data_IF_112143238490
#
_entry.id   IF_112143238490
#
_cell.length_a   1.000
_cell.length_b   1.000
_cell.length_c   1.000
_cell.angle_alpha   90.00
_cell.angle_beta   90.00
_cell.angle_gamma   90.00
#
_symmetry.space_group_name_H-M   'P 1'
#
loop_
_entity.id
_entity.type
_entity.pdbx_description
1 polymer ?
#
# COMPACT_ATOMS: atom_id res chain seq x y z
N UNK A 1 -1.55 5.33 16.81
CA UNK A 1 0.05 5.39 16.48
C UNK A 1 0.70 5.91 15.03
N UNK A 2 1.69 6.34 14.73
CA UNK A 2 2.03 6.85 13.60
C UNK A 2 2.96 5.39 12.78
N UNK A 3 2.34 5.22 11.67
CA UNK A 3 2.83 3.97 10.98
C UNK A 3 4.41 3.63 11.37
N UNK A 4 4.97 3.10 11.52
CA UNK A 4 6.50 2.57 11.30
C UNK A 4 6.58 1.78 10.00
N UNK A 5 7.72 2.17 9.68
CA UNK A 5 8.55 1.92 8.40
C UNK A 5 9.36 0.55 8.37
N UNK A 6 9.41 -0.40 8.36
CA UNK A 6 9.94 -1.73 8.47
C UNK A 6 10.71 -2.73 7.42
N UNK A 7 12.14 -2.18 7.06
CA UNK A 7 12.65 -2.68 5.80
C UNK A 7 12.41 -1.94 4.38
N UNK A 8 12.56 -0.28 4.77
CA UNK A 8 12.41 0.56 3.84
C UNK A 8 13.35 1.84 3.84
N UNK A 9 14.21 1.64 4.55
CA UNK A 9 15.52 2.84 5.02
C UNK A 9 15.64 3.27 3.80
N UNK A 10 16.08 2.73 2.66
CA UNK A 10 16.21 3.68 0.99
C UNK A 10 14.71 4.24 0.55
N UNK A 11 13.99 3.69 0.62
CA UNK A 11 12.79 4.61 0.20
C UNK A 11 12.56 5.99 1.27
N UNK A 12 12.33 5.34 3.05
CA UNK A 12 12.51 6.13 3.71
C UNK A 12 13.71 7.68 3.41
N UNK A 13 14.84 7.30 3.58
CA UNK A 13 15.65 8.31 2.74
C UNK A 13 15.25 9.02 1.94
N UNK A 14 14.94 8.76 0.88
CA UNK A 14 14.56 9.62 -0.32
C UNK A 14 13.24 10.02 -0.07
N UNK A 15 12.45 9.83 0.04
CA UNK A 15 11.01 10.38 0.75
C UNK A 15 11.44 11.80 1.71
N UNK A 16 12.19 11.55 2.61
CA UNK A 16 12.75 12.48 3.70
C UNK A 16 13.50 13.63 3.12
N UNK A 17 14.42 13.09 2.31
CA UNK A 17 14.97 14.41 1.72
C UNK A 17 14.09 14.92 0.52
N UNK A 18 13.53 14.62 0.32
CA UNK A 18 12.31 14.99 -1.18
C UNK A 18 11.06 16.33 -0.05
N UNK A 19 11.19 15.61 0.89
CA UNK A 19 9.84 16.16 1.55
C UNK A 19 10.69 17.49 2.22
N UNK A 20 12.12 17.72 2.61
CA UNK A 20 13.01 18.98 3.22
C UNK A 20 13.44 19.88 1.84
N UNK A 21 13.05 19.12 0.62
CA UNK A 21 13.66 19.96 -0.59
C UNK A 21 12.78 21.30 -1.08
N UNK A 22 13.37 22.06 -1.55
CA UNK A 22 12.67 23.31 -2.13
C UNK A 22 11.41 23.01 -3.23
N UNK A 23 11.99 21.96 -3.81
CA UNK A 23 11.20 21.47 -4.82
C UNK A 23 10.67 20.49 -4.81
N UNK A 24 9.64 20.37 -3.73
CA UNK A 24 8.72 18.76 -3.51
C UNK A 24 7.75 18.23 -4.92
N UNK A 25 7.84 17.40 -5.79
CA UNK A 25 6.93 16.86 -6.35
C UNK A 25 5.30 16.67 -5.50
N UNK A 26 4.33 16.97 -5.88
CA UNK A 26 2.99 17.11 -5.18
C UNK A 26 1.81 15.90 -5.34
N UNK A 27 2.42 14.84 -6.28
CA UNK A 27 1.67 13.60 -6.60
C UNK A 27 2.77 12.58 -7.03
N UNK A 28 2.50 11.66 -6.11
CA UNK A 28 2.87 10.31 -5.51
C UNK A 28 2.01 9.32 -5.93
N UNK A 29 2.88 7.91 -6.17
CA UNK A 29 2.43 6.49 -6.32
C UNK A 29 3.36 5.51 -5.70
N UNK A 30 2.49 4.93 -4.95
CA UNK A 30 3.39 3.63 -3.96
C UNK A 30 2.79 2.27 -4.38
N UNK A 31 3.60 1.54 -5.23
CA UNK A 31 2.86 0.50 -6.07
C UNK A 31 3.85 -0.93 -5.84
N UNK A 32 3.16 -2.12 -5.39
CA UNK A 32 3.19 -3.09 -5.29
C UNK A 32 2.57 -4.44 -4.82
N UNK A 33 3.00 -5.80 -4.66
CA UNK A 33 2.54 -6.52 -4.31
C UNK A 33 1.54 -6.36 -2.80
N UNK A 34 0.96 -7.11 -2.46
CA UNK A 34 0.08 -6.97 -1.44
C UNK A 34 1.03 -7.57 0.15
N UNK A 35 0.81 -7.02 1.22
CA UNK A 35 1.77 -6.90 1.94
C UNK A 35 3.20 -6.15 2.08
N UNK A 36 4.07 -5.63 1.07
CA UNK A 36 5.15 -4.61 0.66
C UNK A 36 4.63 -3.19 1.73
N UNK A 37 3.93 -2.75 2.24
CA UNK A 37 3.63 -1.70 2.89
C UNK A 37 3.21 -0.82 2.40
N UNK A 38 2.66 -0.58 1.33
CA UNK A 38 2.09 0.43 0.15
C UNK A 38 1.60 1.46 0.92
N UNK A 39 0.47 0.89 1.87
CA UNK A 39 -0.50 2.11 3.07
C UNK A 39 0.44 2.57 3.90
N UNK A 40 1.04 1.51 4.77
CA UNK A 40 2.16 2.21 5.58
C UNK A 40 3.06 3.19 4.92
N UNK A 41 4.12 3.13 3.75
CA UNK A 41 4.71 3.85 3.00
C UNK A 41 3.56 5.40 3.15
N UNK A 42 2.35 5.46 2.51
CA UNK A 42 1.31 6.01 2.08
C UNK A 42 1.37 6.88 3.13
N UNK A 43 0.69 6.43 4.61
CA UNK A 43 0.53 6.59 5.79
C UNK A 43 1.83 7.98 6.32
N UNK A 44 3.07 7.35 6.60
CA UNK A 44 4.13 7.54 6.70
C UNK A 44 4.33 8.61 6.35
N UNK A 45 4.88 8.90 4.51
CA UNK A 45 4.61 9.51 4.48
C UNK A 45 4.12 11.18 4.50
N UNK A 46 2.01 10.92 4.47
CA UNK A 46 1.64 11.49 4.78
C UNK A 46 1.66 12.60 6.31
N UNK A 47 1.92 11.42 7.40
CA UNK A 47 2.32 12.37 8.61
C UNK A 47 3.62 13.15 8.56
N UNK A 48 4.83 12.58 7.65
CA UNK A 48 6.04 13.51 7.43
C UNK A 48 5.67 15.28 6.86
N UNK A 49 4.42 14.89 5.55
CA UNK A 49 4.56 16.16 5.04
C UNK A 49 3.79 16.76 5.54
N UNK A 50 2.47 16.68 6.84
CA UNK A 50 2.08 17.16 7.26
C UNK A 50 2.41 17.45 9.08
N UNK A 51 3.80 16.95 9.08
CA UNK A 51 4.50 17.10 10.50
C UNK A 51 4.70 18.98 10.68
N UNK A 52 4.51 19.66 11.87
CA UNK A 52 5.23 20.92 12.49
C UNK A 52 6.47 20.87 12.15
N UNK A 53 6.99 19.73 12.81
CA UNK A 53 8.78 19.70 13.11
C UNK A 53 9.17 18.31 13.08
N UNK A 54 9.36 17.86 11.48
CA UNK A 54 10.25 16.68 10.99
C UNK A 54 11.34 16.76 11.97
N UNK A 55 11.82 15.39 12.44
CA UNK A 55 12.87 15.28 13.24
C UNK A 55 14.06 14.18 12.18
N UNK A 56 15.03 14.19 12.17
CA UNK A 56 16.04 13.17 11.20
C UNK A 56 15.43 13.01 10.02
N UNK A 57 14.34 13.75 9.46
CA UNK A 57 13.32 13.38 8.27
C UNK A 57 12.44 12.36 8.58
N UNK A 58 11.79 12.40 9.79
CA UNK A 58 10.92 11.21 10.63
C UNK A 58 9.37 12.31 10.68
N UNK A 59 8.33 11.94 10.71
CA UNK A 59 7.37 12.67 12.00
C UNK A 59 8.23 12.61 12.99
N UNK A 60 7.61 13.89 14.06
CA UNK A 60 8.32 14.34 15.12
C UNK A 60 7.57 13.25 16.48
N UNK A 61 6.13 13.08 15.95
CA UNK A 61 5.48 11.93 17.03
C UNK A 61 5.02 12.82 18.25
N UNK A 62 4.97 14.06 18.06
CA UNK A 62 4.61 14.98 19.43
C UNK A 62 4.13 16.27 19.39
N UNK A 63 4.34 16.91 17.93
CA UNK A 63 3.24 18.09 17.48
C UNK A 63 1.61 17.53 17.54
N UNK A 64 1.20 18.96 17.54
CA UNK A 64 -0.09 19.03 17.36
C UNK A 64 -0.58 18.20 16.41
N UNK A 65 -0.13 18.09 14.98
CA UNK A 65 -0.43 17.71 13.80
C UNK A 65 -0.26 15.92 13.97
N UNK A 66 0.94 15.93 14.50
CA UNK A 66 0.91 14.01 15.17
C UNK A 66 0.61 13.41 15.56
N UNK A 67 0.13 14.22 16.78
CA UNK A 67 -1.42 13.78 18.20
C UNK A 67 -2.83 13.52 16.94
N UNK A 68 -2.86 14.13 16.27
CA UNK A 68 -3.96 14.71 15.15
C UNK A 68 -4.45 13.07 14.40
N UNK A 69 -2.93 13.23 13.44
CA UNK A 69 -3.22 11.84 13.14
C UNK A 69 -2.64 10.39 13.83
N UNK A 70 -1.99 10.10 15.02
CA UNK A 70 -1.81 9.43 15.94
C UNK A 70 -3.73 8.82 16.29
N UNK A 71 -4.96 10.21 16.57
CA UNK A 71 -5.82 9.81 16.68
C UNK A 71 -6.78 9.92 15.37
N UNK A 72 -6.44 9.49 14.32
CA UNK A 72 -7.11 9.46 13.00
C UNK A 72 -7.75 10.58 12.64
N UNK A 73 -7.65 11.87 13.37
CA UNK A 73 -8.74 13.05 12.83
C UNK A 73 -7.80 14.47 12.71
N UNK A 74 -7.16 14.66 11.63
CA UNK A 74 -6.45 15.44 11.13
C UNK A 74 -6.77 16.11 10.36
N UNK A 75 -7.48 17.72 10.21
CA UNK A 75 -8.22 18.07 9.60
C UNK A 75 -7.93 17.91 7.71
N UNK A 76 -6.48 18.13 7.73
CA UNK A 76 -5.75 18.29 6.51
C UNK A 76 -5.45 16.53 5.54
N UNK A 77 -5.37 15.87 6.11
CA UNK A 77 -5.10 14.63 6.05
C UNK A 77 -6.59 14.07 4.85
N UNK A 78 -7.20 13.98 4.41
CA UNK A 78 -8.16 13.54 3.78
C UNK A 78 -8.36 12.30 2.86
N UNK A 79 -8.60 10.95 3.39
CA UNK A 79 -8.86 9.67 3.29
C UNK A 79 -10.00 9.78 2.48
N UNK A 80 -9.89 9.57 1.10
CA UNK A 80 -10.89 9.60 0.22
C UNK A 80 -11.39 8.42 0.01
N UNK A 81 -12.92 8.06 0.63
CA UNK A 81 -13.41 6.79 0.69
C UNK A 81 -13.58 5.81 -0.33
N UNK A 82 -13.80 4.86 -0.45
CA UNK A 82 -13.96 3.81 -1.32
C UNK A 82 -15.70 3.65 -1.20
N UNK A 83 -16.14 4.20 -2.13
CA UNK A 83 -17.92 4.53 -2.47
C UNK A 83 -18.32 3.90 -3.54
N UNK A 84 -17.62 3.62 -4.48
CA UNK A 84 -17.57 3.05 -5.71
C UNK A 84 -18.42 1.39 -6.14
N UNK A 85 -18.75 1.40 -7.07
CA UNK A 85 -18.95 -0.40 -6.95
C UNK A 85 -17.73 -1.04 -6.69
N UNK A 86 -17.83 -2.19 -6.48
CA UNK A 86 -16.79 -3.31 -6.32
C UNK A 86 -15.18 -2.71 -5.59
N UNK A 87 -16.07 -1.96 -5.02
CA UNK A 87 -14.84 -1.33 -3.95
C UNK A 87 -13.65 -0.34 -4.50
N UNK A 88 -14.28 0.64 -5.33
CA UNK A 88 -13.15 1.51 -5.71
C UNK A 88 -13.74 3.20 -5.69
N UNK A 89 -13.41 3.69 -6.38
CA UNK A 89 -14.19 5.66 -6.16
C UNK A 89 -14.70 5.94 -7.18
N UNK A 90 -15.92 6.50 -6.19
CA UNK A 90 -17.10 6.72 -7.58
C UNK A 90 -16.79 7.92 -8.16
N UNK A 91 -17.05 8.35 -9.35
CA UNK A 91 -17.02 9.67 -9.86
C UNK A 91 -17.51 10.93 -9.44
N UNK A 92 -18.65 10.56 -8.14
CA UNK A 92 -19.11 11.66 -7.59
C UNK A 92 -18.27 11.92 -6.40
N UNK A 93 -17.84 10.66 -5.38
CA UNK A 93 -16.77 11.10 -4.61
C UNK A 93 -15.85 11.68 -5.13
N UNK A 94 -14.70 11.26 -6.67
CA UNK A 94 -13.49 12.46 -6.66
C UNK A 94 -13.81 13.39 -7.14
N UNK A 95 -15.35 14.03 -7.52
CA UNK A 95 -15.76 15.60 -7.95
C UNK A 95 -15.36 16.26 -6.84
N UNK A 96 -16.11 15.81 -5.74
CA UNK A 96 -15.97 16.45 -4.22
C UNK A 96 -14.46 16.31 -4.01
N UNK A 97 -13.84 15.57 -3.92
CA UNK A 97 -12.47 15.94 -3.56
C UNK A 97 -11.48 16.51 -4.21
N UNK A 98 -11.97 16.89 -5.55
CA UNK A 98 -11.63 17.90 -6.35
C UNK A 98 -12.37 19.39 -6.41
N UNK A 99 -13.24 19.44 -6.00
CA UNK A 99 -13.95 20.57 -5.84
C UNK A 99 -13.61 20.64 -4.31
N UNK A 100 -12.62 20.08 -3.24
CA UNK A 100 -12.35 20.83 -2.11
C UNK A 100 -10.76 20.99 -1.96
N UNK A 101 -10.03 20.90 -2.92
CA UNK A 101 -8.61 21.12 -3.55
C UNK A 101 -8.58 22.39 -3.70
N UNK A 102 -9.24 23.77 -4.01
CA UNK A 102 -8.99 25.06 -3.70
C UNK A 102 -9.20 25.28 -2.18
N UNK A 103 -9.88 24.43 -1.26
CA UNK A 103 -9.91 25.07 -0.04
C UNK A 103 -8.50 24.71 0.67
N UNK A 104 -7.94 25.99 1.41
CA UNK A 104 -6.82 25.96 1.45
C UNK A 104 -6.60 24.99 2.92
N UNK A 105 -5.43 24.22 3.60
CA UNK A 105 -5.47 23.59 4.57
C UNK A 105 -5.84 23.93 5.86
N UNK A 106 -6.40 23.39 7.04
CA UNK A 106 -6.88 24.18 8.14
C UNK A 106 -5.48 24.50 9.09
N UNK A 107 -5.09 23.71 9.22
CA UNK A 107 -3.69 23.83 10.12
C UNK A 107 -2.60 22.97 9.00
N UNK A 108 -1.31 24.23 9.60
CA UNK A 108 -0.10 24.27 8.77
C UNK A 108 -0.14 24.53 7.38
N UNK A 109 0.63 24.14 6.55
CA UNK A 109 1.17 24.52 5.13
C UNK A 109 0.92 23.61 3.84
N UNK A 110 0.03 22.51 4.52
CA UNK A 110 0.00 21.47 3.91
C UNK A 110 -1.27 20.90 3.71
N UNK A 111 -1.96 20.15 2.76
CA UNK A 111 -3.06 19.30 2.67
C UNK A 111 -2.86 18.24 1.97
N UNK A 112 -3.19 17.06 2.21
CA UNK A 112 -3.13 15.75 2.31
C UNK A 112 -4.24 15.14 1.55
N UNK A 113 -4.10 14.30 0.44
CA UNK A 113 -5.47 13.49 -0.80
C UNK A 113 -5.05 12.42 -0.35
N UNK A 114 -5.22 11.14 0.35
CA UNK A 114 -4.94 9.85 0.45
C UNK A 114 -6.11 8.77 -0.23
N UNK A 115 -5.52 8.45 -1.46
CA UNK A 115 -6.24 7.35 -2.14
C UNK A 115 -5.80 5.95 -2.29
N UNK A 116 -6.25 5.25 -1.19
CA UNK A 116 -5.94 3.94 -0.90
C UNK A 116 -6.16 2.65 -1.59
N UNK A 117 -5.41 2.18 -2.55
CA UNK A 117 -5.83 0.61 -3.33
C UNK A 117 -7.04 1.40 -4.74
N UNK A 118 -5.75 2.16 -5.58
CA UNK A 118 -6.72 2.41 -6.49
C UNK A 118 -6.62 1.66 -7.65
N UNK A 119 -6.59 0.41 -7.47
CA UNK A 119 -6.53 -0.54 -8.52
C UNK A 119 -8.41 -1.08 -9.03
N UNK A 120 -9.38 -0.16 -8.46
CA UNK A 120 -10.36 -0.29 -9.20
C UNK A 120 -11.18 1.16 -9.20
N UNK A 121 -10.39 1.62 -9.44
CA UNK A 121 -10.97 3.31 -10.00
C UNK A 121 -10.87 3.43 -10.97
N UNK A 122 -11.86 3.52 -11.69
CA UNK A 122 -12.35 3.97 -12.85
C UNK A 122 -12.03 5.11 -13.96
N UNK A 123 -11.76 4.63 -14.91
CA UNK A 123 -11.23 5.98 -16.11
C UNK A 123 -11.80 7.22 -16.04
N UNK A 124 -13.13 7.28 -15.85
CA UNK A 124 -13.81 8.68 -15.44
C UNK A 124 -13.58 9.33 -14.04
N UNK A 125 -13.29 8.43 -13.17
CA UNK A 125 -12.81 8.87 -12.10
C UNK A 125 -11.11 9.33 -12.50
N UNK A 126 -10.81 8.52 -12.88
CA UNK A 126 -8.68 9.16 -12.98
C UNK A 126 -9.07 10.51 -13.72
N UNK A 127 -9.75 10.45 -14.64
CA UNK A 127 -9.97 11.82 -15.45
C UNK A 127 -10.16 12.99 -15.11
N UNK A 128 -11.26 13.04 -14.28
CA UNK A 128 -11.07 13.74 -13.19
C UNK A 128 -9.86 14.45 -12.29
N UNK A 129 -9.08 13.83 -12.10
CA UNK A 129 -8.19 14.22 -11.53
C UNK A 129 -6.98 14.79 -12.29
N UNK A 130 -7.10 14.86 -13.54
CA UNK A 130 -5.52 15.23 -14.10
C UNK A 130 -5.51 16.54 -14.12
N UNK A 131 -6.88 17.66 -13.89
CA UNK A 131 -6.65 19.17 -13.70
C UNK A 131 -5.81 18.92 -12.65
N UNK A 132 -6.19 18.66 -11.56
CA UNK A 132 -5.83 18.75 -10.19
C UNK A 132 -4.13 18.53 -10.23
N UNK A 133 -3.76 16.88 -11.06
CA UNK A 133 -2.47 16.70 -11.20
C UNK A 133 -1.69 17.72 -12.33
N UNK A 134 -2.02 18.40 -12.93
CA UNK A 134 -1.62 18.87 -13.67
C UNK A 134 -0.77 20.43 -13.24
N UNK A 135 -2.12 20.93 -12.54
CA UNK A 135 -1.33 22.42 -11.58
C UNK A 135 -2.20 22.35 -10.28
N UNK A 136 -2.03 21.67 -9.45
CA UNK A 136 -1.94 21.80 -7.85
C UNK A 136 -1.86 22.84 -7.22
N UNK A 137 -2.49 23.20 -6.54
CA UNK A 137 -2.59 24.45 -5.43
C UNK A 137 -0.84 24.15 -4.44
N UNK A 138 -0.27 24.81 -4.21
CA UNK A 138 1.23 24.74 -3.39
C UNK A 138 1.04 24.00 -2.43
N UNK A 139 -0.06 24.04 -1.73
CA UNK A 139 -0.37 23.05 -0.63
C UNK A 139 -1.17 21.93 -0.17
N UNK A 140 -1.42 21.66 -1.85
CA UNK A 140 -1.93 19.73 -2.00
C UNK A 140 -1.05 19.20 -2.33
N UNK A 141 -1.06 17.81 -2.12
CA UNK A 141 -0.34 16.36 -2.08
C UNK A 141 -1.47 15.67 -2.43
N UNK A 142 -1.08 14.93 -3.48
CA UNK A 142 -1.79 13.74 -3.64
C UNK A 142 -0.88 12.41 -3.90
N UNK A 143 -1.66 11.64 -2.81
CA UNK A 143 -0.56 10.14 -2.53
C UNK A 143 -1.83 9.28 -2.71
N UNK A 144 -0.99 8.24 -3.44
CA UNK A 144 -1.96 7.26 -4.35
C UNK A 144 -1.47 5.74 -4.10
N UNK A 145 -2.05 4.24 -3.89
CA UNK A 145 -1.37 3.38 -3.76
C UNK A 145 -2.14 2.67 -4.54
N UNK A 146 -1.55 1.55 -5.19
CA UNK A 146 -1.90 0.24 -6.32
C UNK A 146 -0.91 -0.69 -6.34
N UNK A 147 -1.76 -1.83 -7.03
CA UNK A 147 -1.22 -3.38 -6.87
C UNK A 147 0.15 -3.25 -8.00
N UNK A 148 -0.33 -2.59 -8.76
CA UNK A 148 0.77 -2.07 -10.45
C UNK A 148 0.56 -0.78 -10.40
N UNK A 149 1.66 -0.40 -11.27
CA UNK A 149 2.17 0.96 -11.76
C UNK A 149 0.69 1.33 -12.98
N UNK A 150 0.57 0.56 -13.96
CA UNK A 150 -0.33 -0.25 -14.97
C UNK A 150 -2.04 -0.02 -14.56
N UNK A 151 -2.21 0.20 -13.42
CA UNK A 151 -3.53 -0.03 -13.20
C UNK A 151 -4.38 1.54 -13.31
N UNK A 152 -3.18 2.10 -13.35
CA UNK A 152 -3.82 3.83 -13.47
C UNK A 152 -3.31 4.22 -14.93
N UNK A 153 -4.12 5.04 -15.63
CA UNK A 153 -4.11 5.87 -17.24
C UNK A 153 -2.70 6.51 -17.27
N UNK A 154 -2.39 6.01 -18.42
CA UNK A 154 -0.95 6.67 -19.06
C UNK A 154 -0.82 8.44 -18.90
N UNK A 155 -2.22 8.67 -18.71
CA UNK A 155 -2.22 9.98 -18.92
C UNK A 155 -1.84 10.84 -17.16
N UNK A 156 -2.24 10.01 -15.92
CA UNK A 156 -2.27 9.97 -14.53
C UNK A 156 -0.79 9.88 -14.22
N UNK A 157 0.22 8.60 -15.07
CA UNK A 157 0.98 8.05 -14.32
C UNK A 157 2.50 9.03 -15.46
N UNK A 158 1.96 9.96 -16.20
CA UNK A 158 2.73 10.74 -16.44
C UNK A 158 3.34 12.15 -15.97
N UNK A 159 2.57 12.32 -14.64
CA UNK A 159 2.14 13.43 -13.91
C UNK A 159 2.26 12.99 -12.21
N UNK A 160 2.63 11.70 -12.19
CA UNK A 160 2.83 11.38 -10.51
C UNK A 160 3.89 10.17 -10.17
N UNK A 161 4.96 10.88 -9.33
CA UNK A 161 6.20 10.45 -9.14
C UNK A 161 6.01 8.87 -8.65
N UNK A 162 6.26 7.76 -9.41
CA UNK A 162 6.03 6.46 -8.73
C UNK A 162 6.81 5.60 -8.39
N UNK A 163 6.75 5.11 -7.22
CA UNK A 163 7.74 3.94 -6.73
C UNK A 163 7.00 2.91 -6.17
N UNK A 164 8.29 1.95 -6.80
CA UNK A 164 7.79 0.20 -6.45
C UNK A 164 8.13 -0.48 -5.56
N UNK A 165 7.44 -0.95 -4.48
CA UNK A 165 7.70 -1.26 -3.43
C UNK A 165 8.30 -3.18 -3.56
N UNK A 166 9.34 -3.21 -3.68
CA UNK A 166 10.19 -4.53 -3.42
C UNK A 166 9.93 -5.03 -2.06
N UNK A 167 10.00 -6.53 -2.07
CA UNK A 167 10.57 -7.20 -1.11
C UNK A 167 11.55 -6.76 0.02
N UNK A 168 11.81 -6.90 1.40
CA UNK A 168 12.97 -6.59 1.90
C UNK A 168 13.55 -7.71 1.94
N UNK A 169 14.69 -7.05 2.20
CA UNK A 169 16.32 -7.89 2.78
C UNK A 169 16.11 -8.58 3.64
N UNK A 170 16.50 -10.10 3.75
CA UNK A 170 16.63 -10.69 5.00
C UNK A 170 16.80 -10.50 6.72
N UNK A 171 17.76 -9.77 6.51
CA UNK A 171 18.55 -8.52 7.23
C UNK A 171 17.28 -7.49 8.24
N UNK A 172 16.34 -6.94 7.15
CA UNK A 172 15.73 -5.85 7.65
C UNK A 172 14.12 -6.70 7.84
N UNK A 173 14.33 -7.95 7.49
CA UNK A 173 12.87 -9.19 7.86
C UNK A 173 13.61 -9.41 9.58
N UNK A 174 14.49 -9.81 9.63
CA UNK A 174 15.19 -10.60 11.03
C UNK A 174 14.95 -9.03 11.96
N UNK A 175 15.25 -7.59 11.51
CA UNK A 175 14.86 -6.31 12.45
C UNK A 175 13.40 -6.44 12.62
N UNK A 176 12.46 -6.59 12.19
CA UNK A 176 11.19 -6.41 11.54
C UNK A 176 10.57 -7.58 12.61
N UNK A 177 11.13 -9.07 12.45
CA UNK A 177 10.91 -9.75 13.41
C UNK A 177 10.66 -9.68 14.76
N UNK A 178 12.13 -9.21 15.42
CA UNK A 178 12.39 -9.09 16.73
C UNK A 178 11.73 -8.27 17.33
N UNK A 179 11.50 -6.68 16.92
CA UNK A 179 10.64 -5.69 16.48
C UNK A 179 9.33 -5.56 17.43
N UNK A 180 8.45 -6.78 16.52
CA UNK A 180 6.98 -7.17 16.22
C UNK A 180 7.01 -8.63 17.22
N UNK A 181 7.76 -8.87 17.54
CA UNK A 181 7.69 -9.92 18.70
C UNK A 181 7.27 -11.80 17.51
N UNK A 182 7.61 -11.58 16.00
CA UNK A 182 6.74 -12.55 15.53
C UNK A 182 8.26 -13.79 15.84
N UNK A 183 7.47 -15.35 15.33
CA UNK A 183 8.33 -16.24 15.00
C UNK A 183 9.22 -16.57 13.85
N UNK A 184 10.26 -16.55 13.90
CA UNK A 184 11.19 -16.71 12.22
C UNK A 184 10.58 -17.48 10.94
N UNK A 185 10.09 -18.60 11.57
CA UNK A 185 9.34 -19.77 10.63
C UNK A 185 8.18 -18.86 9.44
N UNK A 186 7.60 -17.93 10.72
CA UNK A 186 6.46 -17.64 9.53
C UNK A 186 7.17 -16.50 8.44
N UNK A 187 8.56 -15.94 8.62
CA UNK A 187 9.07 -15.50 7.74
C UNK A 187 9.70 -15.65 6.18
N UNK A 188 9.86 -17.06 6.48
CA UNK A 188 10.29 -17.98 5.75
C UNK A 188 9.25 -18.25 4.44
N UNK A 189 7.62 -18.47 5.25
CA UNK A 189 6.51 -18.20 4.58
C UNK A 189 6.46 -17.11 3.45
N UNK A 190 6.53 -16.07 3.90
CA UNK A 190 6.52 -14.89 2.80
C UNK A 190 7.52 -14.03 2.82
N UNK A 191 8.95 -14.31 2.61
CA UNK A 191 10.08 -13.93 2.15
C UNK A 191 10.55 -12.52 1.48
N UNK A 192 10.87 -11.65 2.61
CA UNK A 192 10.76 -10.46 2.40
C UNK A 192 9.47 -9.42 2.85
N UNK A 193 8.29 -10.43 2.42
CA UNK A 193 6.73 -9.35 2.85
C UNK A 193 6.20 -9.60 4.47
N UNK A 194 6.84 -8.50 5.24
CA UNK A 194 6.30 -8.69 6.73
C UNK A 194 4.89 -8.25 7.03
N UNK A 195 4.18 -7.22 5.76
CA UNK A 195 2.68 -7.29 5.81
C UNK A 195 2.39 -8.13 6.19
N UNK A 196 2.18 -9.76 4.63
CA UNK A 196 1.65 -11.05 4.58
C UNK A 196 1.91 -11.86 6.20
N UNK A 197 3.42 -11.61 6.49
CA UNK A 197 3.40 -12.31 7.60
C UNK A 197 2.79 -12.10 9.21
N UNK A 198 2.65 -10.99 9.21
CA UNK A 198 2.23 -10.51 10.07
C UNK A 198 0.46 -10.48 9.97
N UNK A 199 -0.29 -10.34 8.96
CA UNK A 199 -1.45 -11.15 8.64
C UNK A 199 -1.32 -12.36 9.16
N UNK A 200 -0.64 -13.04 8.89
CA UNK A 200 -1.27 -14.93 8.76
C UNK A 200 -0.65 -14.94 10.42
N UNK A 201 0.29 -14.33 11.39
CA UNK A 201 0.20 -14.44 12.49
C UNK A 201 -0.73 -14.52 13.04
N UNK A 202 -1.90 -13.07 12.74
CA UNK A 202 -3.06 -12.76 13.54
C UNK A 202 -4.39 -13.16 13.01
N UNK A 203 -4.40 -13.46 11.73
CA UNK A 203 -5.37 -14.11 11.11
C UNK A 203 -5.68 -15.98 10.91
N UNK A 204 -6.68 -16.91 11.97
CA UNK A 204 -7.15 -17.75 11.51
C UNK A 204 -7.38 -18.01 10.18
N UNK A 205 -8.42 -16.89 9.45
CA UNK A 205 -8.67 -17.56 7.87
C UNK A 205 -7.61 -17.44 6.82
N UNK A 206 -6.77 -16.49 7.35
CA UNK A 206 -5.49 -16.40 6.46
C UNK A 206 -4.71 -17.86 6.07
N UNK A 207 -4.51 -18.49 7.98
CA UNK A 207 -3.73 -19.38 7.84
C UNK A 207 -4.46 -20.60 7.30
N UNK A 208 -5.73 -20.68 7.04
CA UNK A 208 -6.21 -22.12 6.56
C UNK A 208 -6.43 -21.74 5.24
N UNK A 209 -6.75 -20.42 4.92
CA UNK A 209 -6.69 -20.33 3.38
C UNK A 209 -5.07 -20.50 2.92
N UNK A 210 -3.99 -20.31 3.62
CA UNK A 210 -2.51 -20.40 3.26
C UNK A 210 -2.55 -22.12 2.80
N UNK A 211 -3.24 -22.78 4.22
CA UNK A 211 -2.47 -24.64 4.44
C UNK A 211 -3.61 -24.87 3.03
N UNK A 212 -4.22 -24.47 2.73
CA UNK A 212 -4.95 -25.30 0.90
C UNK A 212 -4.29 -25.07 0.00
N UNK A 213 -3.53 -23.57 0.03
CA UNK A 213 -3.04 -23.68 -0.84
C UNK A 213 -1.51 -23.94 -1.30
N UNK A 214 -1.07 -24.71 -0.13
CA UNK A 214 0.31 -25.11 0.38
C UNK A 214 -0.39 -26.90 -0.05
N UNK A 215 -1.32 -27.73 0.42
CA UNK A 215 -1.80 -28.47 -0.08
C UNK A 215 -1.84 -28.64 -1.67
N UNK A 216 -2.68 -27.84 -2.77
CA UNK A 216 -2.74 -27.48 -3.63
C UNK A 216 -1.18 -27.55 -4.22
N UNK A 217 -0.57 -27.45 -4.54
CA UNK A 217 0.61 -26.71 -4.87
C UNK A 217 1.40 -28.22 -4.73
N UNK A 218 1.59 -29.01 -3.43
CA UNK A 218 2.23 -29.98 -2.73
C UNK A 218 1.18 -31.75 -4.16
N UNK A 219 0.19 -31.38 -4.79
CA UNK A 219 -0.92 -32.06 -5.17
C UNK A 219 -0.24 -31.63 -6.66
N UNK A 220 0.03 -30.34 -7.14
CA UNK A 220 0.58 -30.03 -8.57
C UNK A 220 2.12 -30.82 -8.82
N UNK A 221 2.71 -30.76 -7.38
CA UNK A 221 4.13 -31.37 -7.42
C UNK A 221 4.20 -32.99 -7.39
N UNK A 222 2.94 -33.42 -6.99
CA UNK A 222 3.21 -35.14 -7.02
C UNK A 222 1.96 -35.33 -8.58
N UNK A 223 1.84 -34.69 -9.18
CA UNK A 223 1.09 -34.81 -10.34
C UNK A 223 -0.26 -35.29 -9.96
N UNK A 224 -1.09 -35.77 -8.87
CA UNK A 224 -2.43 -35.56 -8.46
C UNK A 224 -3.22 -34.78 -8.55
N UNK A 225 -3.88 -34.71 -10.24
CA UNK A 225 -5.15 -34.38 -10.34
C UNK A 225 -6.30 -33.87 -9.74
N UNK A 226 -6.64 -35.30 -9.28
CA UNK A 226 -7.95 -35.47 -8.36
C UNK A 226 -7.44 -34.32 -6.96
N UNK A 227 -6.41 -34.41 -6.46
CA UNK A 227 -6.37 -34.15 -4.94
C UNK A 227 -6.28 -32.54 -5.37
N UNK A 228 -5.30 -32.16 -6.24
CA UNK A 228 -5.24 -30.72 -6.93
C UNK A 228 -7.03 -29.87 -7.25
N UNK A 229 -7.59 -30.62 -7.56
CA UNK A 229 -9.01 -30.47 -7.90
C UNK A 229 -9.94 -30.18 -6.80
N UNK A 230 -9.73 -31.19 -6.08
CA UNK A 230 -10.42 -31.01 -4.78
C UNK A 230 -10.18 -29.86 -4.02
N UNK A 231 -8.94 -29.22 -3.96
CA UNK A 231 -7.87 -28.84 -3.16
C UNK A 231 -8.73 -27.26 -3.39
N UNK A 232 -8.55 -26.91 -5.07
CA UNK A 232 -9.32 -26.04 -5.36
C UNK A 232 -11.18 -25.74 -5.41
N UNK A 233 -11.61 -26.75 -5.31
CA UNK A 233 -13.03 -26.89 -5.24
C UNK A 233 -13.16 -25.92 -4.00
N UNK A 234 -12.14 -26.51 -2.98
CA UNK A 234 -13.14 -25.86 -1.57
C UNK A 234 -12.36 -24.39 -1.35
N UNK A 235 -11.89 -23.79 -2.25
CA UNK A 235 -11.51 -22.28 -2.48
C UNK A 235 -13.22 -21.33 -2.36
N UNK A 236 -13.87 -22.28 -2.81
CA UNK A 236 -15.42 -21.94 -3.18
C UNK A 236 -15.43 -20.76 -3.92
N UNK A 237 -16.80 -19.96 -4.03
CA UNK A 237 -17.00 -18.79 -4.71
C UNK A 237 -17.00 -17.52 -3.99
N UNK A 238 -16.19 -17.50 -2.86
CA UNK A 238 -15.41 -16.66 -2.08
C UNK A 238 -14.83 -15.84 -3.02
N UNK A 239 -15.34 -14.70 -3.74
CA UNK A 239 -13.98 -13.75 -4.50
C UNK A 239 -12.60 -13.73 -4.12
N UNK A 240 -12.70 -12.39 -2.59
CA UNK A 240 -11.75 -12.34 -1.98
C UNK A 240 -10.89 -13.88 -1.75
N UNK A 241 -11.47 -14.53 -1.18
CA UNK A 241 -10.11 -15.97 -1.27
C UNK A 241 -9.55 -16.57 -2.79
N UNK A 242 -10.65 -16.59 -3.75
CA UNK A 242 -10.48 -17.06 -4.60
C UNK A 242 -9.05 -15.74 -5.55
N UNK A 243 -9.49 -14.34 -5.35
CA UNK A 243 -7.95 -13.78 -5.71
C UNK A 243 -6.99 -13.91 -4.83
N UNK A 244 -7.13 -14.35 -3.84
CA UNK A 244 -5.88 -14.40 -2.72
C UNK A 244 -5.38 -15.73 -2.85
N UNK A 245 -5.95 -16.52 -3.26
CA UNK A 245 -5.51 -18.26 -3.85
C UNK A 245 -4.80 -17.75 -5.18
N UNK A 246 -5.07 -17.03 -6.02
CA UNK A 246 -4.29 -16.83 -7.49
C UNK A 246 -3.22 -15.90 -7.41
N UNK A 247 -3.12 -15.11 -6.11
CA UNK A 247 -1.83 -14.17 -6.09
C UNK A 247 -0.95 -14.70 -5.33
N UNK A 248 -1.22 -16.05 -4.70
CA UNK A 248 -0.39 -16.79 -3.90
C UNK A 248 0.17 -17.73 -4.83
N UNK A 249 -0.56 -18.44 -5.59
CA UNK A 249 0.04 -19.36 -6.80
C UNK A 249 0.79 -18.69 -7.89
N UNK A 250 0.73 -17.28 -8.13
CA UNK A 250 1.44 -16.95 -9.03
C UNK A 250 2.83 -16.50 -8.05
N UNK A 251 2.98 -15.93 -7.06
CA UNK A 251 4.23 -15.92 -6.68
C UNK A 251 4.72 -17.20 -6.45
N UNK A 252 4.25 -18.79 -5.71
CA UNK A 252 4.65 -19.65 -6.29
C UNK A 252 5.78 -20.13 -7.77
N UNK A 253 4.76 -19.92 -8.97
CA UNK A 253 5.02 -20.44 -10.04
C UNK A 253 6.22 -19.91 -10.03
N UNK A 254 6.11 -18.21 -10.44
CA UNK A 254 7.32 -17.18 -10.24
C UNK A 254 9.05 -17.69 -9.90
N UNK A 255 8.34 -17.97 -8.30
CA UNK A 255 9.60 -18.53 -7.45
C UNK A 255 10.12 -20.03 -7.92
N UNK A 256 9.26 -20.93 -8.31
CA UNK A 256 9.71 -22.21 -9.17
C UNK A 256 10.27 -21.59 -10.54
N UNK A 257 9.53 -21.14 -11.53
CA UNK A 257 10.44 -21.11 -12.67
C UNK A 257 11.21 -19.68 -12.81
N UNK A 258 12.17 -18.82 -11.72
CA UNK A 258 12.66 -17.67 -11.88
C UNK A 258 13.41 -18.12 -9.80
N UNK A 259 14.19 -19.30 -10.21
CA UNK A 259 15.12 -19.32 -9.08
C UNK A 259 15.97 -18.36 -8.81
N UNK A 260 15.81 -17.54 -7.77
CA UNK A 260 16.72 -16.49 -7.49
C UNK A 260 17.85 -16.31 -7.34
N UNK A 261 18.61 -16.21 -7.61
CA UNK A 261 20.16 -16.42 -8.12
C UNK A 261 20.91 -15.57 -7.10
#
# INVERSE_FOLDING_TARGET
MLPTLYGKKSLQTTLSRMASGERLAQSFLFYGDAGLGRKTVAHWFSALLLCEHPENGQPCGHCKSCHNLQKDCHPDLILVPHSGKLGGFSVETVRQICSSVSIPPNNGSRKVYLFLDCDQMDDRAQNLLLKQLEEPPAYAFFLFTASAKDTLLSTIRSRILSFGLIPCQPSEVQEAATALGIPDADFQRFPGNIGQTLAYATDSNLQTAVARIEDSIQALQQHNEYAFLKAVATIGKDRPQARFFLQQLRLYVRDVLVPVS
#
